data_IF_081489849420
#
_entry.id   IF_081489849420
#
_cell.length_a   1.000
_cell.length_b   1.000
_cell.length_c   1.000
_cell.angle_alpha   90.00
_cell.angle_beta   90.00
_cell.angle_gamma   90.00
#
_symmetry.space_group_name_H-M   'P 1'
#
loop_
_entity.id
_entity.type
_entity.pdbx_description
1 polymer ?
#
# COMPACT_ATOMS: atom_id res chain seq x y z
N UNK A 1 -18.52 12.04 -3.38
CA UNK A 1 -18.08 10.90 -3.62
C UNK A 1 -18.30 10.39 -2.06
N UNK A 2 -18.79 9.51 -1.77
CA UNK A 2 -19.30 9.01 -0.85
C UNK A 2 -18.60 7.40 -0.40
N UNK A 3 -17.43 7.35 -0.18
CA UNK A 3 -16.95 5.65 0.58
C UNK A 3 -17.71 5.18 1.77
N UNK A 4 -18.60 3.91 1.73
CA UNK A 4 -19.25 3.01 2.78
C UNK A 4 -18.40 3.51 4.01
N UNK A 5 -19.79 3.60 5.13
CA UNK A 5 -18.59 4.28 6.48
C UNK A 5 -18.27 3.39 6.65
N UNK A 6 -18.80 2.09 6.69
CA UNK A 6 -17.62 0.57 7.54
C UNK A 6 -16.00 0.38 6.54
N UNK A 7 -15.91 1.07 5.34
CA UNK A 7 -14.74 1.26 4.66
C UNK A 7 -13.56 2.20 5.24
N UNK A 8 -14.37 3.30 5.58
CA UNK A 8 -13.75 4.98 6.35
C UNK A 8 -13.20 4.32 7.56
N UNK A 9 -14.52 3.67 8.61
CA UNK A 9 -13.51 2.86 9.80
C UNK A 9 -12.80 1.88 9.65
N UNK A 10 -12.86 1.31 8.66
CA UNK A 10 -11.38 -0.21 8.58
C UNK A 10 -10.15 0.79 7.76
N UNK A 11 -10.63 1.72 7.25
CA UNK A 11 -8.98 2.69 6.75
C UNK A 11 -8.46 3.16 7.56
N UNK A 12 -9.06 3.92 8.71
CA UNK A 12 -9.01 4.66 9.69
C UNK A 12 -8.49 4.23 11.15
N UNK A 13 -9.18 2.56 11.14
CA UNK A 13 -8.49 1.37 11.99
C UNK A 13 -7.34 1.14 11.92
N UNK A 14 -7.20 0.75 10.37
CA UNK A 14 -5.98 0.42 9.77
C UNK A 14 -4.54 1.40 10.06
N UNK A 15 -4.93 2.70 10.15
CA UNK A 15 -3.93 3.62 9.87
C UNK A 15 -3.66 4.09 11.78
N UNK A 16 -4.59 3.94 12.69
CA UNK A 16 -4.09 3.61 13.81
C UNK A 16 -3.69 2.73 14.26
N UNK A 17 -3.51 1.39 13.80
CA UNK A 17 -2.83 0.41 14.37
C UNK A 17 -1.60 0.09 14.17
N UNK A 18 -1.33 1.55 13.20
CA UNK A 18 0.39 1.69 13.01
C UNK A 18 0.70 3.31 13.74
N UNK A 19 -0.34 4.41 13.68
CA UNK A 19 0.79 4.97 14.34
C UNK A 19 0.79 5.22 15.81
N UNK A 20 -0.37 4.91 16.48
CA UNK A 20 0.23 4.29 17.70
C UNK A 20 1.24 3.59 18.02
N UNK A 21 2.00 2.50 17.85
CA UNK A 21 2.85 1.92 17.85
C UNK A 21 3.97 2.90 17.43
N UNK A 22 3.89 3.78 16.32
CA UNK A 22 4.91 4.99 16.03
C UNK A 22 5.23 5.99 17.77
N UNK A 23 4.28 6.27 17.79
CA UNK A 23 4.15 7.20 19.06
C UNK A 23 4.78 6.75 19.81
N UNK A 24 4.48 5.63 20.49
CA UNK A 24 5.26 5.15 21.43
C UNK A 24 6.35 4.58 21.24
N UNK A 25 6.81 4.20 19.79
CA UNK A 25 8.59 4.30 19.90
C UNK A 25 9.41 5.39 19.96
N UNK A 26 8.65 6.51 19.29
CA UNK A 26 9.15 7.78 19.37
C UNK A 26 9.33 8.42 20.80
N UNK A 27 8.29 8.21 21.25
CA UNK A 27 8.11 8.83 22.71
C UNK A 27 9.46 8.13 23.62
N UNK A 28 9.66 6.66 23.11
CA UNK A 28 10.58 5.79 24.08
C UNK A 28 11.77 6.11 23.93
N UNK A 29 12.40 6.78 22.34
CA UNK A 29 13.59 6.92 22.03
C UNK A 29 13.75 7.97 22.42
N UNK A 30 13.32 9.15 22.69
CA UNK A 30 13.51 10.42 22.90
C UNK A 30 14.05 10.45 24.44
N UNK A 31 12.70 9.98 25.29
CA UNK A 31 13.47 9.73 26.65
C UNK A 31 14.97 8.69 26.53
N UNK A 32 14.95 7.54 25.89
CA UNK A 32 16.14 7.31 25.86
C UNK A 32 17.54 8.30 25.65
N UNK A 33 17.66 9.26 24.61
CA UNK A 33 18.45 10.12 24.35
C UNK A 33 18.29 11.04 25.18
N UNK A 34 17.15 11.30 26.19
CA UNK A 34 17.28 12.91 26.97
C UNK A 34 17.85 12.29 28.25
N UNK A 35 17.65 11.23 28.76
CA UNK A 35 18.33 10.29 30.12
C UNK A 35 19.70 10.05 29.69
N UNK A 36 20.42 9.86 28.31
CA UNK A 36 21.44 8.37 28.44
C UNK A 36 22.36 9.24 26.80
N UNK A 37 21.27 10.25 26.33
CA UNK A 37 22.19 10.21 24.98
C UNK A 37 23.81 11.19 24.88
N UNK A 38 24.03 11.09 25.84
CA UNK A 38 25.22 11.99 26.39
C UNK A 38 26.52 11.14 26.38
N UNK A 39 25.50 10.05 27.34
CA UNK A 39 26.74 8.90 27.59
C UNK A 39 26.62 8.04 26.51
N UNK A 40 25.79 7.73 25.62
CA UNK A 40 25.89 6.89 24.16
C UNK A 40 26.27 7.58 23.23
N UNK A 41 26.46 8.71 23.13
CA UNK A 41 27.10 9.56 21.70
C UNK A 41 28.02 10.65 22.44
N UNK A 42 29.08 10.12 23.32
CA UNK A 42 30.13 10.98 24.04
C UNK A 42 30.86 11.54 22.89
N UNK A 43 30.86 12.25 22.93
CA UNK A 43 31.69 12.89 21.04
C UNK A 43 31.90 14.56 21.76
N UNK A 44 32.68 15.14 21.46
CA UNK A 44 33.06 16.65 21.82
C UNK A 44 32.48 17.53 20.86
N UNK A 45 32.13 16.65 19.50
CA UNK A 45 31.42 17.41 18.77
C UNK A 45 29.62 17.42 18.77
N UNK A 46 29.31 18.74 18.91
CA UNK A 46 28.05 19.23 19.15
C UNK A 46 26.75 18.79 17.82
N UNK A 47 27.59 18.85 16.65
CA UNK A 47 26.78 18.71 15.58
C UNK A 47 26.56 17.67 14.88
N UNK A 48 27.85 16.88 15.06
CA UNK A 48 27.63 15.10 14.99
C UNK A 48 26.63 14.81 16.01
N UNK A 49 26.90 14.99 17.44
CA UNK A 49 25.75 14.61 18.10
C UNK A 49 24.26 14.73 17.84
N UNK A 50 24.09 16.16 17.59
CA UNK A 50 22.57 16.16 16.80
C UNK A 50 22.20 15.51 16.04
N UNK A 51 23.64 15.16 15.05
CA UNK A 51 23.22 14.61 13.69
C UNK A 51 22.36 12.95 14.04
N UNK A 52 23.48 12.47 15.36
CA UNK A 52 23.24 11.34 15.35
C UNK A 52 21.60 11.12 16.22
N UNK A 53 21.00 11.99 17.04
CA UNK A 53 19.73 12.22 17.43
C UNK A 53 18.89 11.71 16.66
N UNK A 54 18.84 12.83 15.31
CA UNK A 54 18.19 12.51 14.43
C UNK A 54 17.76 11.44 13.85
N UNK A 55 19.15 10.96 13.28
CA UNK A 55 19.00 9.36 12.46
C UNK A 55 18.17 8.57 13.63
N UNK A 56 18.59 8.57 14.61
CA UNK A 56 18.18 7.50 15.75
C UNK A 56 16.73 8.19 15.95
N UNK A 57 16.15 9.19 15.68
CA UNK A 57 14.77 9.12 16.07
C UNK A 57 14.04 9.31 14.75
N UNK A 58 14.60 9.03 13.63
CA UNK A 58 14.00 8.19 11.96
C UNK A 58 13.55 7.31 12.31
N UNK A 59 14.57 5.89 13.25
CA UNK A 59 14.15 4.66 13.25
C UNK A 59 12.99 4.08 13.37
N UNK A 60 12.08 4.68 14.30
CA UNK A 60 10.66 4.38 14.31
C UNK A 60 9.98 4.65 13.42
N UNK A 61 9.90 5.57 12.53
CA UNK A 61 9.35 5.52 10.95
C UNK A 61 9.50 4.60 10.48
N UNK A 62 10.87 4.27 10.61
CA UNK A 62 11.20 3.18 9.07
C UNK A 62 10.74 1.75 9.88
N UNK A 63 10.76 1.81 11.14
CA UNK A 63 9.90 0.15 11.62
C UNK A 63 8.87 0.50 11.40
N UNK A 64 8.04 1.37 11.69
CA UNK A 64 6.36 1.75 11.83
C UNK A 64 5.76 1.46 9.97
N UNK A 65 6.86 2.18 9.02
CA UNK A 65 6.36 2.18 7.54
C UNK A 65 5.37 3.18 7.46
N UNK A 66 5.20 3.65 8.41
CA UNK A 66 4.00 4.98 8.73
C UNK A 66 4.13 6.10 7.41
N UNK A 67 5.53 6.86 7.04
CA UNK A 67 5.78 7.55 5.69
C UNK A 67 4.99 6.71 4.52
N UNK A 68 5.44 5.85 4.38
CA UNK A 68 4.77 4.97 2.69
C UNK A 68 3.15 5.11 2.64
N UNK A 69 2.88 5.19 3.75
CA UNK A 69 1.12 4.91 3.42
C UNK A 69 0.35 6.35 4.03
N UNK A 70 0.91 7.22 4.41
CA UNK A 70 0.47 8.86 4.83
C UNK A 70 0.81 9.24 3.19
N UNK A 71 1.56 9.18 2.40
CA UNK A 71 1.35 9.47 0.88
C UNK A 71 0.65 8.87 0.11
N UNK A 72 -0.23 7.60 0.20
CA UNK A 72 -1.01 6.33 -0.08
C UNK A 72 -2.07 7.88 -0.04
N UNK A 73 -3.16 7.39 -1.04
CA UNK A 73 -4.43 7.83 -1.28
C UNK A 73 -5.77 7.47 -1.59
N UNK A 74 -7.03 7.48 -1.40
CA UNK A 74 -8.02 6.78 -2.03
C UNK A 74 -8.42 7.45 -3.64
N UNK A 75 -8.36 6.72 -5.03
CA UNK A 75 -8.41 7.11 -6.18
C UNK A 75 -9.57 6.68 -6.45
N UNK A 76 -9.77 6.68 -7.82
CA UNK A 76 -10.82 6.43 -8.83
C UNK A 76 -10.40 6.82 -10.42
N UNK A 77 -10.27 6.51 -11.14
CA UNK A 77 -10.30 6.96 -12.72
C UNK A 77 -10.46 5.87 -13.27
N UNK A 78 -10.35 6.45 -15.15
CA UNK A 78 -9.90 5.38 -15.77
C UNK A 78 -8.14 4.92 -16.32
N UNK A 79 -8.26 3.90 -16.52
CA UNK A 79 -6.78 3.21 -17.11
C UNK A 79 -6.58 4.03 -18.74
N UNK A 80 -5.68 4.87 -18.94
CA UNK A 80 -5.21 4.70 -19.89
C UNK A 80 -4.09 4.28 -20.64
N UNK A 81 -3.37 3.81 -19.74
CA UNK A 81 -1.78 2.92 -20.33
C UNK A 81 -2.04 1.78 -19.01
N UNK A 82 -1.43 0.60 -19.89
CA UNK A 82 -0.98 -0.79 -18.53
C UNK A 82 0.72 -0.58 -19.16
N UNK A 83 1.50 -0.56 -17.92
CA UNK A 83 2.48 -0.52 -17.87
C UNK A 83 3.42 -2.05 -17.34
N UNK A 84 3.66 -2.90 -17.82
CA UNK A 84 3.91 -4.54 -17.20
C UNK A 84 6.18 -4.11 -17.19
N UNK A 85 6.46 -4.38 -15.86
CA UNK A 85 7.48 -4.42 -15.52
C UNK A 85 8.18 -6.16 -15.16
N UNK A 86 8.71 -6.70 -15.85
CA UNK A 86 9.35 -8.05 -15.50
C UNK A 86 10.89 -7.67 -15.10
N UNK A 87 10.81 -8.05 -13.67
CA UNK A 87 11.76 -8.09 -12.39
C UNK A 87 12.01 -9.22 -12.26
N UNK A 88 13.45 -10.03 -11.88
CA UNK A 88 14.09 -10.87 -11.54
C UNK A 88 13.93 -10.65 -9.58
N UNK A 89 13.00 -11.29 -9.13
CA UNK A 89 12.77 -11.42 -7.79
C UNK A 89 13.55 -12.64 -6.68
N UNK A 90 13.52 -13.31 -5.79
CA UNK A 90 14.22 -14.00 -4.35
C UNK A 90 13.16 -14.45 -3.81
N UNK A 91 12.98 -15.26 -3.19
CA UNK A 91 12.11 -16.32 -2.90
C UNK A 91 12.91 -16.44 -1.12
N UNK A 92 14.05 -16.58 -1.00
CA UNK A 92 14.94 -16.60 -0.25
C UNK A 92 15.35 -15.55 0.93
N UNK A 93 14.91 -15.78 2.39
CA UNK A 93 15.12 -14.84 3.08
C UNK A 93 16.57 -14.47 3.28
N UNK A 94 17.81 -15.67 3.09
CA UNK A 94 19.26 -15.54 3.29
C UNK A 94 19.69 -15.61 1.34
N UNK A 95 21.00 -15.34 1.58
CA UNK A 95 21.87 -15.15 0.23
C UNK A 95 20.64 -15.53 -0.63
N UNK A 96 20.60 -15.03 -2.03
CA UNK A 96 19.74 -15.48 -3.07
C UNK A 96 20.86 -16.66 -4.25
N UNK A 97 20.34 -17.68 -3.98
CA UNK A 97 20.68 -18.88 -5.01
C UNK A 97 19.97 -18.95 -6.33
N UNK A 98 20.52 -19.49 -7.46
CA UNK A 98 19.96 -19.56 -8.65
C UNK A 98 17.96 -20.28 -8.54
N UNK A 99 18.34 -20.75 -7.74
CA UNK A 99 17.11 -21.94 -7.78
C UNK A 99 15.75 -21.23 -6.72
N UNK A 100 16.28 -19.75 -6.50
CA UNK A 100 15.46 -19.23 -5.63
C UNK A 100 14.98 -18.17 -6.38
N UNK A 101 15.88 -17.58 -7.51
CA UNK A 101 15.09 -16.78 -8.62
C UNK A 101 13.84 -17.20 -9.20
N UNK A 102 13.15 -16.03 -9.26
CA UNK A 102 11.54 -16.27 -10.21
C UNK A 102 11.45 -14.86 -10.72
N UNK A 103 10.97 -14.84 -12.25
CA UNK A 103 10.22 -13.40 -12.44
C UNK A 103 9.14 -12.84 -11.92
N UNK A 104 9.00 -11.92 -11.41
CA UNK A 104 7.94 -10.65 -10.75
C UNK A 104 7.68 -9.99 -12.03
N UNK A 105 5.98 -10.17 -12.06
CA UNK A 105 5.62 -9.48 -13.06
C UNK A 105 4.99 -8.35 -12.05
N UNK A 106 5.69 -6.68 -11.89
CA UNK A 106 5.20 -5.04 -11.74
C UNK A 106 4.10 -4.79 -12.58
N UNK A 107 2.57 -4.70 -12.45
CA UNK A 107 1.93 -4.02 -13.19
C UNK A 107 1.45 -2.34 -12.90
N UNK A 108 1.63 -1.68 -13.23
CA UNK A 108 1.82 -0.17 -13.12
C UNK A 108 0.24 0.34 -14.31
N UNK A 109 -0.33 1.18 -13.24
CA UNK A 109 -1.39 2.02 -14.58
C UNK A 109 -1.25 3.30 -14.29
N UNK A 110 -1.53 3.80 -15.67
CA UNK A 110 -1.13 5.65 -15.98
C UNK A 110 -2.87 6.12 -15.71
N UNK A 111 -3.51 6.47 -14.68
CA UNK A 111 -5.05 6.59 -14.55
C UNK A 111 -5.46 7.71 -14.71
N UNK A 112 -6.22 8.27 -15.51
CA UNK A 112 -7.25 9.87 -15.36
C UNK A 112 -7.93 9.87 -15.09
N UNK A 113 -7.80 10.84 -13.88
CA UNK A 113 -8.95 11.18 -12.42
C UNK A 113 -10.48 11.69 -13.22
N UNK A 114 -10.83 11.86 -12.89
CA UNK A 114 -12.37 12.84 -13.20
C UNK A 114 -11.73 14.48 -13.13
N UNK A 115 -11.15 15.04 -12.62
CA UNK A 115 -10.37 16.06 -12.42
C UNK A 115 -9.42 16.45 -13.64
N UNK A 116 -9.39 15.38 -14.83
CA UNK A 116 -8.35 15.56 -16.25
C UNK A 116 -6.90 15.78 -15.35
N UNK A 117 -6.74 15.11 -14.03
CA UNK A 117 -5.23 14.68 -13.29
C UNK A 117 -4.78 13.22 -14.05
N UNK A 118 -3.84 13.36 -14.38
CA UNK A 118 -3.25 11.32 -14.93
C UNK A 118 -2.14 11.27 -13.18
N UNK A 119 -2.43 10.19 -12.70
CA UNK A 119 -1.38 9.82 -11.66
C UNK A 119 -1.14 8.19 -12.29
N UNK A 120 0.04 8.01 -12.08
CA UNK A 120 0.45 6.56 -12.49
C UNK A 120 0.94 5.97 -10.97
N UNK A 121 0.53 4.97 -11.07
CA UNK A 121 0.47 3.84 -9.65
C UNK A 121 0.70 2.65 -9.87
N UNK A 122 1.32 1.72 -8.87
CA UNK A 122 1.30 0.08 -9.06
C UNK A 122 0.21 -0.41 -9.03
N UNK A 123 -0.31 -1.31 -9.62
CA UNK A 123 -1.82 -2.20 -8.69
C UNK A 123 -1.72 -3.60 -8.41
N UNK A 124 -0.27 -4.10 -8.99
CA UNK A 124 -0.24 -5.62 -9.12
C UNK A 124 1.10 -5.56 -9.18
N UNK A 125 2.00 -6.71 -8.19
CA UNK A 125 3.25 -7.55 -8.09
C UNK A 125 2.87 -8.59 -7.57
N UNK A 126 3.33 -9.52 -8.50
CA UNK A 126 3.46 -11.22 -8.38
C UNK A 126 4.36 -12.27 -9.16
N UNK A 127 4.67 -13.56 -9.09
CA UNK A 127 5.30 -14.49 -9.46
C UNK A 127 4.79 -14.22 -10.94
N UNK A 128 5.75 -14.45 -12.32
CA UNK A 128 5.46 -13.74 -13.87
C UNK A 128 4.41 -15.68 -14.38
N UNK A 129 4.76 -16.44 -13.47
CA UNK A 129 4.73 -17.71 -13.64
C UNK A 129 2.69 -17.65 -14.13
N UNK A 130 2.34 -17.00 -13.28
CA UNK A 130 0.72 -17.06 -13.32
C UNK A 130 0.59 -16.20 -14.73
N UNK A 131 -0.17 -16.21 -15.92
CA UNK A 131 -0.45 -14.93 -16.94
C UNK A 131 -1.81 -14.47 -16.36
N UNK A 132 -2.61 -15.20 -15.42
CA UNK A 132 -3.67 -15.05 -14.86
C UNK A 132 -3.78 -13.41 -14.50
N UNK A 133 -2.88 -12.79 -13.95
CA UNK A 133 -2.72 -11.14 -13.57
C UNK A 133 -2.77 -10.56 -14.69
N UNK A 134 -2.11 -10.62 -15.79
CA UNK A 134 -1.30 -9.96 -16.63
C UNK A 134 -3.03 -8.83 -17.86
N UNK A 135 -3.91 -10.11 -17.29
CA UNK A 135 -5.40 -8.90 -18.17
C UNK A 135 -6.33 -8.87 -16.53
N UNK A 136 -5.65 -8.73 -15.83
CA UNK A 136 -6.40 -8.21 -14.84
C UNK A 136 -6.88 -6.47 -15.22
N UNK A 137 -5.89 -5.94 -15.85
CA UNK A 137 -6.72 -4.43 -16.03
C UNK A 137 -6.27 -4.49 -17.39
N UNK A 138 -7.44 -3.60 -18.41
CA UNK A 138 -7.13 -3.14 -19.30
C UNK A 138 -7.16 -1.69 -19.80
N UNK A 139 -6.57 -1.08 -20.71
CA UNK A 139 -7.04 0.43 -20.98
C UNK A 139 -8.57 0.51 -21.47
N UNK A 140 -9.60 1.88 -20.68
CA UNK A 140 -10.38 1.99 -20.47
C UNK A 140 -11.45 1.24 -19.42
N UNK A 141 -10.41 0.70 -18.68
CA UNK A 141 -10.89 -0.05 -17.29
C UNK A 141 -11.44 1.10 -16.30
N UNK A 142 -12.35 1.26 -15.77
CA UNK A 142 -12.81 2.23 -14.45
C UNK A 142 -12.30 1.57 -13.07
N UNK A 143 -10.91 2.20 -12.63
CA UNK A 143 -10.75 1.51 -11.53
C UNK A 143 -10.80 1.79 -10.22
N UNK A 144 -10.49 1.53 -8.87
CA UNK A 144 -11.23 2.23 -7.54
C UNK A 144 -9.85 1.78 -6.91
N UNK A 145 -9.17 2.38 -5.81
CA UNK A 145 -7.97 2.20 -5.38
C UNK A 145 -8.82 2.63 -3.67
N UNK A 146 -8.61 2.13 -2.76
CA UNK A 146 -9.23 2.11 -1.04
C UNK A 146 -8.07 2.77 -0.42
N UNK A 147 -7.29 4.07 -0.01
CA UNK A 147 -6.40 4.03 0.86
C UNK A 147 -6.02 3.46 2.17
N UNK A 148 -4.57 3.27 1.87
CA UNK A 148 -4.14 2.10 3.10
C UNK A 148 -4.21 0.50 2.70
N UNK A 149 -4.90 0.30 1.74
CA UNK A 149 -5.18 -1.09 1.22
C UNK A 149 -3.82 -0.87 -0.30
N UNK A 150 -3.32 -2.19 -0.23
CA UNK A 150 -2.81 -2.15 -1.69
C UNK A 150 -3.34 -3.10 -2.92
N UNK A 151 -4.74 -2.94 -3.03
CA UNK A 151 -5.62 -3.29 -3.72
C UNK A 151 -6.01 -2.13 -4.70
N UNK A 152 -5.90 -2.55 -5.92
CA UNK A 152 -6.58 -1.66 -7.09
C UNK A 152 -7.76 -2.59 -7.84
N UNK A 153 -8.87 -2.39 -7.46
CA UNK A 153 -9.74 -3.25 -8.08
C UNK A 153 -10.71 -2.68 -9.11
N UNK A 154 -11.18 -3.00 -10.75
CA UNK A 154 -11.29 -3.01 -11.57
C UNK A 154 -13.28 -2.77 -11.25
N UNK A 155 -13.95 -1.62 -10.96
CA UNK A 155 -15.58 -1.39 -10.88
C UNK A 155 -16.05 -2.51 -12.13
N UNK A 156 -16.84 -2.85 -11.94
CA UNK A 156 -17.51 -3.88 -12.71
C UNK A 156 -18.49 -2.91 -13.57
N UNK A 157 -18.93 -3.37 -14.73
CA UNK A 157 -19.78 -3.04 -15.91
C UNK A 157 -21.17 -3.55 -15.71
N UNK A 158 -21.83 -3.03 -16.11
CA UNK A 158 -23.32 -3.88 -16.41
C UNK A 158 -23.49 -5.05 -16.83
N UNK A 159 -22.56 -5.43 -17.42
CA UNK A 159 -22.04 -6.68 -18.02
C UNK A 159 -21.87 -8.06 -17.21
N UNK A 160 -20.83 -6.96 -16.09
CA UNK A 160 -20.07 -8.07 -15.14
C UNK A 160 -20.94 -9.05 -13.99
N UNK A 161 -20.96 -10.51 -13.75
CA UNK A 161 -21.80 -11.23 -12.93
C UNK A 161 -20.57 -11.13 -11.56
N UNK A 162 -19.49 -10.22 -11.05
CA UNK A 162 -18.50 -10.39 -10.01
C UNK A 162 -17.85 -8.94 -10.01
N UNK A 163 -17.64 -8.46 -8.43
CA UNK A 163 -16.91 -7.45 -8.51
C UNK A 163 -15.90 -7.80 -7.31
N UNK A 164 -14.80 -7.14 -7.13
CA UNK A 164 -13.85 -7.27 -6.15
C UNK A 164 -13.66 -6.49 -5.29
N UNK A 165 -13.58 -7.51 -3.94
CA UNK A 165 -13.26 -6.57 -2.78
C UNK A 165 -12.15 -5.51 -2.91
N UNK A 166 -12.18 -4.28 -2.51
CA UNK A 166 -11.29 -3.44 -2.03
C UNK A 166 -10.23 -3.40 -1.03
N UNK A 167 -10.67 -4.25 -0.43
CA UNK A 167 -10.06 -4.35 1.06
C UNK A 167 -9.31 -6.09 0.91
N UNK A 168 -9.52 -6.98 0.81
CA UNK A 168 -9.35 -8.08 0.47
C UNK A 168 -8.77 -9.00 -0.61
N UNK A 169 -9.27 -8.42 -1.41
CA UNK A 169 -9.61 -8.34 -3.07
C UNK A 169 -9.65 -9.75 -3.33
N UNK A 170 -10.89 -10.17 -3.11
CA UNK A 170 -11.57 -11.59 -2.87
C UNK A 170 -12.81 -11.17 -4.00
N UNK A 171 -13.26 -12.07 -4.90
CA UNK A 171 -14.37 -11.80 -6.02
C UNK A 171 -15.24 -12.58 -5.53
N UNK A 172 -16.79 -11.35 -5.62
CA UNK A 172 -17.99 -11.84 -5.17
C UNK A 172 -19.22 -11.17 -5.87
N UNK A 173 -19.87 -12.41 -5.88
CA UNK A 173 -20.82 -12.08 -6.54
C UNK A 173 -21.59 -10.76 -6.48
N UNK A 174 -21.76 -10.02 -8.05
CA UNK A 174 -22.00 -8.34 -7.92
C UNK A 174 -23.24 -7.89 -6.97
N UNK A 175 -24.13 -8.81 -6.81
CA UNK A 175 -25.03 -8.77 -5.97
C UNK A 175 -25.25 -8.75 -4.59
N UNK A 176 -24.14 -9.41 -3.97
CA UNK A 176 -24.43 -8.94 -2.76
C UNK A 176 -23.50 -7.54 -2.36
N UNK A 177 -23.65 -7.43 -1.18
CA UNK A 177 -23.49 -5.69 -0.62
C UNK A 177 -22.22 -5.77 -0.12
N UNK A 178 -21.88 -6.98 0.29
CA UNK A 178 -20.80 -7.49 1.36
C UNK A 178 -20.00 -8.25 0.44
N UNK A 179 -18.13 -8.01 1.16
CA UNK A 179 -17.71 -8.97 1.03
C UNK A 179 -17.96 -10.40 1.87
N UNK A 180 -17.92 -11.58 1.33
CA UNK A 180 -18.39 -13.02 1.71
C UNK A 180 -16.98 -13.38 2.49
N UNK A 181 -15.78 -12.80 2.50
CA UNK A 181 -14.62 -13.12 2.93
C UNK A 181 -14.17 -12.52 4.20
N UNK A 182 -14.66 -10.91 4.43
CA UNK A 182 -14.07 -9.86 5.05
C UNK A 182 -15.54 -8.98 5.64
N UNK A 183 -16.55 -9.78 5.08
CA UNK A 183 -17.32 -8.46 5.76
C UNK A 183 -17.66 -7.36 5.44
N UNK A 184 -16.84 -6.80 4.34
CA UNK A 184 -16.83 -4.72 4.38
C UNK A 184 -17.65 -4.49 2.67
N UNK A 185 -18.20 -3.54 3.04
CA UNK A 185 -19.36 -3.05 1.75
C UNK A 185 -18.13 -3.37 0.33
N UNK A 186 -18.91 -4.03 -0.73
CA UNK A 186 -19.17 -3.82 -1.98
C UNK A 186 -18.61 -2.27 -2.81
N UNK A 187 -17.65 -2.16 -3.78
CA UNK A 187 -17.66 -0.59 -4.19
C UNK A 187 -18.15 -1.67 -5.67
N UNK A 188 -19.01 -0.69 -5.85
CA UNK A 188 -19.71 -1.20 -7.55
C UNK A 188 -19.61 -0.04 -8.59
N UNK A 189 -19.67 1.06 -7.85
CA UNK A 189 -19.98 2.21 -8.64
C UNK A 189 -19.42 3.79 -7.71
N UNK A 190 -19.01 4.22 -8.53
CA UNK A 190 -18.36 5.77 -8.04
C UNK A 190 -18.98 6.70 -8.49
#
# INVERSE_FOLDING_TARGET
>A
MTVPEDLQIYCRNRILKRIIPCIILISSFATILALWGNIIFNTDNKAFQILCYIVVMLVPFVITGVPHKLIDSTYYGTVKKVDIVTTTDNDSPVKPTREHLYLKNTIYLSIERPDGKLIYKKAYSGKARLQQNIHAYNEGDVVFHLYSTNIVVVLPDANDSSVHCSVCGSSNDIKNDQCRDCGHSLVKHI
#
